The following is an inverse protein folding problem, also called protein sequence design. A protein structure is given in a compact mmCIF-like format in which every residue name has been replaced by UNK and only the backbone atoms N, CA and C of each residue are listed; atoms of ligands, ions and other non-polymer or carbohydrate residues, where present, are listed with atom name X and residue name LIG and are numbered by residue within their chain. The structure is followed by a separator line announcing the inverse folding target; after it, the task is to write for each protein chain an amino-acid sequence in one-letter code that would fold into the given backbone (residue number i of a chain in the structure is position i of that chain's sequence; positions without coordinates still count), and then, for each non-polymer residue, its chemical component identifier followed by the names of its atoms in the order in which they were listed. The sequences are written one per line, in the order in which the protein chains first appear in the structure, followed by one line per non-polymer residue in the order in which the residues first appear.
data_IF_165988223331
#
_entry.id   IF_165988223331
#
_cell.length_a   1.000
_cell.length_b   1.000
_cell.length_c   1.000
_cell.angle_alpha   90.00
_cell.angle_beta   90.00
_cell.angle_gamma   90.00
#
_symmetry.space_group_name_H-M   'P 1'
#
loop_
_entity.id
_entity.type
_entity.pdbx_description
1 polymer ?
#
# COMPACT_ATOMS: atom_id res chain seq x y z
N UNK A 1 0.48 6.61 -36.33
CA UNK A 1 -0.51 5.64 -36.93
C UNK A 1 -1.20 5.00 -35.85
N UNK A 2 -2.16 4.40 -35.73
CA UNK A 2 -3.49 4.32 -34.72
C UNK A 2 -2.50 2.93 -34.67
N UNK A 3 -2.58 2.41 -33.59
CA UNK A 3 -2.94 1.08 -32.97
C UNK A 3 -3.74 1.29 -31.92
N UNK A 4 -4.90 1.81 -31.73
CA UNK A 4 -6.24 1.22 -31.51
C UNK A 4 -6.66 -0.37 -31.08
N UNK A 5 -6.87 -0.70 -30.10
CA UNK A 5 -6.82 -2.52 -30.01
C UNK A 5 -7.48 -3.11 -30.75
N UNK A 6 -7.54 -4.00 -31.58
CA UNK A 6 -8.41 -5.16 -31.83
C UNK A 6 -8.63 -5.99 -30.24
N UNK A 7 -9.52 -5.34 -29.99
CA UNK A 7 -10.11 -6.03 -28.64
C UNK A 7 -11.49 -6.74 -28.68
N UNK A 8 -11.08 -7.85 -29.35
CA UNK A 8 -12.59 -9.06 -29.40
C UNK A 8 -13.72 -7.81 -29.08
N UNK A 9 -14.58 -8.00 -30.68
CA UNK A 9 -15.64 -7.51 -30.38
C UNK A 9 -17.28 -8.20 -30.23
N UNK A 10 -16.66 -9.36 -29.03
CA UNK A 10 -17.62 -10.34 -28.24
C UNK A 10 -17.71 -9.99 -27.15
N UNK A 11 -17.44 -8.94 -26.27
CA UNK A 11 -17.04 -8.51 -24.93
C UNK A 11 -18.67 -8.02 -24.54
N UNK A 12 -19.71 -8.93 -24.22
CA UNK A 12 -20.46 -7.94 -23.24
C UNK A 12 -20.15 -6.87 -22.44
N UNK A 13 -20.81 -5.95 -22.02
CA UNK A 13 -20.68 -4.80 -21.12
C UNK A 13 -20.26 -5.86 -19.92
N UNK A 14 -19.24 -4.62 -19.34
CA UNK A 14 -18.83 -4.89 -17.93
C UNK A 14 -19.65 -3.77 -16.79
N UNK A 15 -20.05 -3.87 -15.65
CA UNK A 15 -20.31 -3.13 -14.84
C UNK A 15 -19.38 -3.31 -13.55
N UNK A 16 -19.42 -1.78 -12.55
CA UNK A 16 -18.59 -1.85 -11.75
C UNK A 16 -19.17 -0.97 -10.80
N UNK A 17 -19.27 -1.10 -9.54
CA UNK A 17 -18.97 0.06 -8.35
C UNK A 17 -17.45 0.27 -7.98
N UNK A 18 -16.85 1.64 -8.49
CA UNK A 18 -16.16 2.39 -8.31
C UNK A 18 -15.33 2.80 -6.72
N UNK A 19 -16.56 3.26 -6.02
CA UNK A 19 -16.49 3.63 -4.15
C UNK A 19 -16.14 2.50 -3.86
N UNK A 20 -15.63 2.75 -2.68
CA UNK A 20 -15.32 1.72 -1.66
C UNK A 20 -17.05 1.31 -0.86
N UNK A 21 -17.33 0.49 -1.02
CA UNK A 21 -18.04 -0.14 -0.34
C UNK A 21 -18.92 0.25 1.08
N UNK A 22 -19.87 1.07 1.41
CA UNK A 22 -19.77 1.62 3.05
C UNK A 22 -21.01 2.38 2.85
N UNK A 23 -21.59 3.37 3.93
CA UNK A 23 -22.00 4.17 4.27
C UNK A 23 -21.10 6.01 3.54
N UNK A 24 -21.38 6.19 1.81
CA UNK A 24 -21.33 7.72 1.69
C UNK A 24 -22.70 8.02 1.09
N UNK A 25 -21.70 9.26 0.81
CA UNK A 25 -22.82 10.61 0.37
C UNK A 25 -23.15 9.77 -0.99
N UNK A 26 -21.93 9.57 -2.33
CA UNK A 26 -22.36 9.15 -3.95
C UNK A 26 -21.53 7.91 -3.96
N UNK A 27 -21.92 7.22 -4.27
CA UNK A 27 -21.41 5.81 -4.93
C UNK A 27 -21.28 5.97 -6.44
N UNK A 28 -20.00 5.81 -7.55
CA UNK A 28 -20.00 5.95 -8.86
C UNK A 28 -19.92 4.30 -9.19
N UNK A 29 -21.32 3.97 -10.11
CA UNK A 29 -20.93 2.61 -10.93
C UNK A 29 -20.71 3.12 -12.61
N UNK A 30 -19.64 2.17 -12.74
CA UNK A 30 -19.29 2.35 -14.05
C UNK A 30 -20.12 1.73 -14.99
N UNK A 31 -19.86 1.31 -15.98
CA UNK A 31 -20.80 0.90 -17.13
C UNK A 31 -19.57 0.48 -18.51
N UNK A 32 -19.21 -0.66 -18.75
CA UNK A 32 -17.98 -0.23 -19.89
C UNK A 32 -18.14 -1.68 -20.76
N UNK A 33 -18.45 -0.76 -22.14
CA UNK A 33 -18.61 -1.67 -23.59
C UNK A 33 -19.03 -1.02 -24.20
N UNK A 34 -19.64 -1.63 -25.38
CA UNK A 34 -20.05 -1.11 -26.60
C UNK A 34 -21.49 -0.74 -26.66
N UNK A 35 -22.08 -1.28 -25.60
CA UNK A 35 -24.25 -1.12 -25.34
C UNK A 35 -23.83 -0.62 -23.94
N UNK A 36 -23.17 -0.32 -23.83
CA UNK A 36 -23.56 0.57 -22.14
C UNK A 36 -24.10 1.71 -22.04
N UNK A 37 -23.85 2.28 -23.18
CA UNK A 37 -25.18 3.64 -23.30
C UNK A 37 -26.51 3.00 -23.53
N UNK A 38 -26.85 1.71 -23.99
CA UNK A 38 -28.18 1.20 -24.00
C UNK A 38 -28.64 0.60 -22.48
N UNK A 39 -27.49 -0.12 -22.45
CA UNK A 39 -28.33 -0.94 -20.99
C UNK A 39 -28.67 -0.09 -20.12
N UNK A 40 -27.61 1.63 -19.96
CA UNK A 40 -28.23 2.65 -18.71
C UNK A 40 -29.47 3.16 -18.95
N UNK A 41 -29.51 3.38 -20.99
CA UNK A 41 -30.69 4.31 -21.26
C UNK A 41 -32.12 3.21 -20.97
N UNK A 42 -32.00 2.12 -20.70
CA UNK A 42 -33.34 1.71 -20.29
C UNK A 42 -33.74 1.70 -18.69
N UNK A 43 -32.95 2.24 -18.09
CA UNK A 43 -33.44 2.20 -16.02
C UNK A 43 -33.62 3.69 -15.89
N UNK A 44 -32.28 4.89 -16.90
CA UNK A 44 -32.31 5.91 -16.53
C UNK A 44 -33.33 7.13 -17.40
N UNK A 45 -33.92 7.43 -16.56
CA UNK A 45 -34.90 8.54 -17.29
C UNK A 45 -34.40 10.01 -16.96
N UNK A 46 -33.55 10.53 -18.00
CA UNK A 46 -33.18 11.93 -17.54
C UNK A 46 -34.49 12.79 -17.72
N UNK A 47 -34.23 14.14 -16.80
CA UNK A 47 -35.16 14.92 -16.29
C UNK A 47 -35.64 16.20 -17.98
N UNK A 48 -34.49 16.10 -18.11
CA UNK A 48 -34.52 16.84 -19.54
C UNK A 48 -35.16 15.96 -20.93
N UNK A 49 -35.50 16.61 -21.91
CA UNK A 49 -36.11 16.05 -22.96
C UNK A 49 -35.50 15.21 -23.66
N UNK A 50 -33.50 15.08 -24.00
CA UNK A 50 -32.96 14.40 -24.67
C UNK A 50 -32.56 13.12 -23.62
N UNK A 51 -32.31 12.29 -24.93
CA UNK A 51 -32.11 10.76 -24.42
C UNK A 51 -30.25 10.90 -23.94
N UNK A 52 -30.11 9.83 -23.35
CA UNK A 52 -28.68 9.38 -23.16
C UNK A 52 -27.84 9.16 -24.54
N UNK A 53 -28.50 8.44 -25.24
CA UNK A 53 -27.81 8.58 -26.80
C UNK A 53 -27.84 8.98 -27.84
N UNK A 54 -28.22 10.67 -27.32
CA UNK A 54 -28.27 11.47 -28.22
C UNK A 54 -27.19 12.71 -27.72
N UNK A 55 -26.43 12.15 -26.24
CA UNK A 55 -25.80 13.35 -25.74
C UNK A 55 -24.25 13.23 -25.81
N UNK A 56 -23.77 14.08 -26.34
CA UNK A 56 -22.28 14.32 -26.62
C UNK A 56 -21.39 13.62 -25.22
N UNK A 57 -20.18 13.28 -25.34
CA UNK A 57 -19.37 12.79 -24.80
C UNK A 57 -19.13 13.98 -23.53
N UNK A 58 -19.27 13.49 -22.52
CA UNK A 58 -18.54 14.09 -21.10
C UNK A 58 -19.67 15.38 -20.71
N UNK A 59 -20.79 15.27 -21.32
CA UNK A 59 -22.11 15.95 -20.94
C UNK A 59 -22.92 15.04 -19.45
N UNK A 60 -23.26 15.86 -18.76
CA UNK A 60 -23.97 15.44 -17.31
C UNK A 60 -25.30 15.51 -17.43
N UNK A 61 -25.88 14.17 -17.07
CA UNK A 61 -27.78 14.26 -16.80
C UNK A 61 -27.65 13.96 -15.59
N UNK A 62 -28.95 15.06 -15.18
CA UNK A 62 -29.86 14.56 -14.09
C UNK A 62 -30.81 13.67 -14.80
N UNK A 63 -31.13 13.06 -13.71
CA UNK A 63 -32.80 11.85 -13.87
C UNK A 63 -32.91 11.02 -12.61
N UNK A 64 -33.88 10.06 -12.86
CA UNK A 64 -34.48 9.20 -12.01
C UNK A 64 -34.03 8.04 -12.06
N UNK A 65 -33.37 6.77 -11.52
CA UNK A 65 -32.92 5.38 -11.98
C UNK A 65 -34.17 4.63 -11.83
N UNK A 66 -34.78 3.94 -12.28
CA UNK A 66 -36.06 2.76 -12.24
C UNK A 66 -36.87 2.88 -13.26
N UNK A 67 -38.03 1.96 -13.36
CA UNK A 67 -39.05 1.77 -13.70
C UNK A 67 -40.38 2.44 -13.77
N UNK A 68 -41.16 2.47 -14.51
CA UNK A 68 -42.08 3.67 -14.82
C UNK A 68 -42.92 3.15 -13.34
N UNK A 69 -43.09 2.06 -12.72
CA UNK A 69 -44.13 1.91 -11.54
C UNK A 69 -43.59 2.01 -9.69
N UNK A 70 -42.07 2.67 -9.61
CA UNK A 70 -41.18 2.56 -8.58
C UNK A 70 -41.16 4.19 -7.79
N UNK A 71 -40.80 4.37 -7.11
CA UNK A 71 -40.01 5.89 -6.34
C UNK A 71 -38.62 5.33 -6.76
N UNK A 72 -38.47 5.91 -7.82
CA UNK A 72 -36.88 5.50 -8.30
C UNK A 72 -36.04 6.48 -7.82
N UNK A 73 -34.86 6.25 -7.80
CA UNK A 73 -33.39 6.88 -7.16
C UNK A 73 -32.72 8.18 -8.38
N UNK A 74 -33.11 9.37 -7.41
CA UNK A 74 -32.05 10.60 -8.42
C UNK A 74 -30.74 10.32 -8.46
N UNK A 75 -30.55 10.37 -9.49
CA UNK A 75 -29.05 10.15 -9.72
C UNK A 75 -28.70 10.98 -11.18
N UNK A 76 -27.21 11.03 -11.19
CA UNK A 76 -26.54 11.29 -12.38
C UNK A 76 -26.39 10.54 -13.21
N UNK A 77 -25.93 10.74 -14.26
CA UNK A 77 -24.92 9.87 -15.98
C UNK A 77 -24.30 10.56 -16.66
N UNK A 78 -23.04 10.73 -16.46
CA UNK A 78 -22.06 10.91 -17.70
C UNK A 78 -21.53 9.70 -18.40
N UNK A 79 -21.86 10.12 -19.70
CA UNK A 79 -21.42 9.48 -21.20
C UNK A 79 -19.99 10.24 -20.75
N UNK A 80 -18.61 9.15 -20.39
CA UNK A 80 -17.55 9.53 -20.49
C UNK A 80 -17.15 9.78 -21.79
N UNK A 81 -16.94 8.28 -22.75
CA UNK A 81 -16.87 8.66 -24.03
C UNK A 81 -17.87 7.48 -24.81
N UNK A 82 -17.57 6.91 -26.05
CA UNK A 82 -18.78 5.94 -26.70
C UNK A 82 -18.45 4.64 -25.88
N UNK A 83 -17.84 4.48 -25.27
CA UNK A 83 -18.15 2.97 -24.50
C UNK A 83 -18.41 2.86 -22.67
N UNK A 84 -18.18 4.22 -22.56
CA UNK A 84 -17.50 4.44 -21.08
C UNK A 84 -19.08 5.31 -20.34
N UNK A 85 -20.08 5.06 -19.82
CA UNK A 85 -20.92 5.33 -18.86
C UNK A 85 -20.62 5.65 -17.11
N UNK A 86 -20.84 6.54 -16.36
CA UNK A 86 -20.50 6.99 -15.26
C UNK A 86 -21.83 6.97 -14.44
N UNK A 87 -22.55 6.16 -13.57
CA UNK A 87 -23.60 6.51 -12.99
C UNK A 87 -23.45 7.01 -11.98
N UNK A 88 -23.68 8.04 -10.76
CA UNK A 88 -23.43 8.16 -9.84
C UNK A 88 -24.36 8.87 -8.82
N UNK A 89 -24.94 7.95 -7.92
CA UNK A 89 -25.85 7.16 -7.47
C UNK A 89 -26.04 7.54 -6.15
N UNK A 90 -27.27 7.59 -4.86
CA UNK A 90 -26.63 7.60 -3.81
C UNK A 90 -25.80 6.58 -3.14
N UNK A 91 -24.61 6.63 -1.88
CA UNK A 91 -23.65 5.91 -1.36
C UNK A 91 -24.20 4.71 -0.49
N UNK A 92 -25.83 4.34 -0.43
CA UNK A 92 -26.28 3.48 0.43
C UNK A 92 -25.95 2.08 -0.21
N UNK A 93 -25.51 1.00 0.32
CA UNK A 93 -25.70 -0.14 -0.29
C UNK A 93 -26.86 -0.67 -1.42
N UNK A 94 -27.99 -0.10 -0.99
CA UNK A 94 -29.35 -0.86 -1.21
C UNK A 94 -29.04 0.10 -2.76
N UNK A 95 -28.89 1.16 -3.12
CA UNK A 95 -29.09 2.23 -4.06
C UNK A 95 -28.25 1.11 -5.30
N UNK A 96 -26.88 1.10 -4.72
CA UNK A 96 -25.72 0.50 -5.20
C UNK A 96 -26.09 -1.21 -6.24
N UNK A 97 -26.73 -1.98 -5.11
CA UNK A 97 -27.10 -3.15 -5.30
C UNK A 97 -27.89 -3.44 -6.72
N UNK A 98 -29.02 -2.34 -6.37
CA UNK A 98 -30.21 -2.54 -7.32
C UNK A 98 -29.76 -1.67 -8.23
N UNK A 99 -28.88 -0.97 -8.64
CA UNK A 99 -28.44 -0.44 -9.69
C UNK A 99 -27.60 -1.53 -10.61
N UNK A 100 -27.26 -2.20 -10.13
CA UNK A 100 -25.94 -3.32 -10.60
C UNK A 100 -26.60 -4.51 -10.65
N UNK A 101 -27.87 -4.79 -10.12
CA UNK A 101 -28.82 -5.93 -10.59
C UNK A 101 -29.71 -5.52 -11.86
N UNK A 102 -30.03 -4.26 -11.94
CA UNK A 102 -30.78 -3.93 -13.21
C UNK A 102 -29.47 -3.66 -14.33
N UNK A 103 -28.31 -3.34 -14.17
CA UNK A 103 -27.76 -3.66 -15.61
C UNK A 103 -27.31 -5.41 -15.62
N UNK A 104 -27.18 -6.48 -14.83
CA UNK A 104 -27.47 -7.48 -14.87
C UNK A 104 -28.25 -8.04 -15.35
N UNK A 105 -29.64 -7.80 -15.04
CA UNK A 105 -30.48 -8.30 -16.14
C UNK A 105 -30.66 -7.48 -17.59
N UNK A 106 -29.74 -6.75 -17.73
CA UNK A 106 -29.75 -6.25 -19.54
C UNK A 106 -28.54 -7.34 -19.94
N UNK A 107 -27.75 -8.35 -19.12
CA UNK A 107 -26.41 -9.33 -19.54
C UNK A 107 -25.10 -8.17 -19.18
N UNK A 108 -25.13 -6.95 -18.77
CA UNK A 108 -24.09 -6.45 -17.87
C UNK A 108 -23.64 -7.60 -16.97
N UNK A 109 -21.79 -8.05 -17.29
CA UNK A 109 -21.13 -9.04 -16.63
C UNK A 109 -20.73 -7.60 -15.17
N UNK A 110 -21.11 -8.26 -13.83
CA UNK A 110 -20.73 -6.97 -12.74
C UNK A 110 -19.22 -7.91 -12.30
N UNK A 111 -18.58 -7.15 -12.17
CA UNK A 111 -16.86 -7.42 -11.90
C UNK A 111 -16.81 -6.42 -10.48
N UNK A 112 -15.55 -7.03 -9.75
CA UNK A 112 -15.30 -5.93 -8.99
C UNK A 112 -14.37 -4.89 -9.53
N UNK A 113 -14.20 -3.54 -9.06
CA UNK A 113 -12.99 -2.68 -9.45
C UNK A 113 -12.10 -2.72 -10.03
N UNK A 114 -10.96 -4.08 -9.47
CA UNK A 114 -9.50 -3.97 -9.39
C UNK A 114 -9.84 -5.46 -11.12
N UNK A 115 -11.00 -5.72 -11.08
CA UNK A 115 -11.35 -6.68 -12.12
C UNK A 115 -12.00 -5.55 -13.22
N UNK A 116 -12.35 -4.63 -13.11
CA UNK A 116 -12.79 -3.64 -14.08
C UNK A 116 -11.63 -2.86 -14.45
N UNK A 117 -10.81 -2.06 -13.45
CA UNK A 117 -9.16 -1.70 -13.83
C UNK A 117 -8.45 -2.75 -15.13
N UNK A 118 -8.38 -3.98 -14.50
CA UNK A 118 -7.44 -4.85 -14.88
C UNK A 118 -8.17 -5.00 -16.50
N UNK A 119 -9.51 -5.21 -16.76
CA UNK A 119 -9.98 -5.25 -17.99
C UNK A 119 -9.98 -4.11 -19.19
N UNK A 120 -9.93 -2.92 -18.57
CA UNK A 120 -9.59 -1.54 -19.22
C UNK A 120 -8.56 -0.97 -19.78
N UNK A 121 -7.25 -1.73 -18.58
CA UNK A 121 -6.22 -1.01 -18.97
C UNK A 121 -5.14 -2.06 -19.16
N UNK A 122 -4.43 -2.07 -20.89
CA UNK A 122 -3.80 -3.34 -21.58
C UNK A 122 -2.17 -3.16 -20.90
N UNK A 123 -1.36 -2.14 -20.26
CA UNK A 123 -0.76 -1.89 -19.52
C UNK A 123 -0.91 -2.84 -17.96
N UNK A 124 -0.01 -3.83 -17.97
CA UNK A 124 -0.59 -4.59 -16.29
C UNK A 124 0.49 -3.56 -15.36
N UNK A 125 1.09 -2.84 -15.39
CA UNK A 125 1.83 -2.06 -14.68
C UNK A 125 0.40 -0.25 -14.03
N UNK A 126 0.17 0.12 -15.31
CA UNK A 126 -0.61 1.38 -15.73
C UNK A 126 -1.62 0.37 -14.61
N UNK A 127 -2.22 -0.66 -14.76
CA UNK A 127 -3.59 -1.32 -14.19
C UNK A 127 -3.44 -1.44 -12.70
N UNK A 128 -1.92 -2.25 -12.46
CA UNK A 128 -1.76 -2.43 -10.61
C UNK A 128 -1.60 -0.95 -10.24
N UNK A 129 -0.91 0.18 -10.70
CA UNK A 129 -0.52 1.40 -10.25
C UNK A 129 -2.09 2.05 -9.80
N UNK A 130 -2.92 2.04 -10.68
CA UNK A 130 -4.48 2.45 -10.15
C UNK A 130 -4.94 1.73 -9.57
N UNK A 131 -5.01 0.46 -9.56
CA UNK A 131 -5.81 -0.04 -8.20
C UNK A 131 -4.69 0.19 -6.71
N UNK A 132 -3.30 0.00 -6.73
CA UNK A 132 -2.28 0.48 -5.67
C UNK A 132 -2.88 1.85 -5.31
N UNK A 133 -3.20 2.88 -6.14
CA UNK A 133 -3.03 4.67 -5.76
C UNK A 133 -4.56 4.32 -4.75
N UNK A 134 -5.23 3.51 -4.81
CA UNK A 134 -6.80 3.59 -4.53
C UNK A 134 -6.63 3.31 -2.94
N UNK A 135 -5.20 2.55 -2.61
CA UNK A 135 -4.88 2.14 -1.02
C UNK A 135 -4.10 2.93 -0.99
N UNK A 136 -3.06 3.65 -1.46
CA UNK A 136 -2.29 4.45 -0.93
C UNK A 136 -2.23 5.79 0.15
N UNK A 137 -1.89 5.64 1.20
CA UNK A 137 -2.21 6.19 2.84
C UNK A 137 -1.49 7.34 2.86
N UNK A 138 -0.27 7.84 2.35
CA UNK A 138 0.86 8.68 2.21
C UNK A 138 0.30 9.25 0.99
N UNK A 139 1.00 10.90 0.61
CA UNK A 139 1.32 11.49 -0.50
C UNK A 139 2.39 10.81 -0.81
N UNK A 140 3.88 10.48 -0.15
CA UNK A 140 4.93 9.66 -0.57
C UNK A 140 4.55 8.78 -1.65
N UNK A 141 3.36 7.99 -1.00
CA UNK A 141 3.13 6.42 -1.45
C UNK A 141 2.51 6.48 -3.12
N UNK A 142 1.45 7.75 -2.48
CA UNK A 142 0.55 7.64 -3.88
C UNK A 142 1.89 8.45 -5.14
N UNK A 143 2.21 9.72 -4.66
CA UNK A 143 3.70 9.76 -5.51
C UNK A 143 4.26 9.08 -6.28
N UNK A 144 5.17 8.35 -5.64
CA UNK A 144 5.52 7.16 -6.30
C UNK A 144 4.80 6.26 -6.97
N UNK A 145 3.99 5.69 -6.71
CA UNK A 145 2.94 5.15 -7.73
C UNK A 145 2.00 5.96 -9.01
N UNK A 146 2.07 7.40 -8.58
CA UNK A 146 2.04 8.43 -10.02
C UNK A 146 2.78 8.35 -10.95
N UNK A 147 4.13 8.65 -9.82
CA UNK A 147 5.31 8.32 -11.19
C UNK A 147 5.71 6.52 -12.11
N UNK A 148 4.73 5.23 -11.39
CA UNK A 148 4.81 4.32 -11.86
C UNK A 148 3.68 4.32 -12.91
N UNK A 149 2.29 4.94 -12.83
CA UNK A 149 1.53 4.91 -13.81
C UNK A 149 1.86 5.87 -14.83
N UNK A 150 2.68 6.42 -14.81
CA UNK A 150 3.23 7.44 -15.74
C UNK A 150 4.46 6.83 -16.55
N UNK A 151 4.65 5.79 -16.47
CA UNK A 151 5.40 5.18 -17.07
C UNK A 151 7.08 4.96 -16.66
N UNK A 152 7.20 5.15 -15.10
CA UNK A 152 9.06 5.16 -14.83
C UNK A 152 9.26 3.49 -15.08
N UNK A 153 8.81 2.53 -14.72
CA UNK A 153 9.15 1.36 -15.11
C UNK A 153 9.62 0.95 -16.73
N UNK A 154 8.91 1.55 -17.38
CA UNK A 154 8.89 1.19 -18.66
C UNK A 154 10.27 2.11 -19.27
N UNK A 155 10.64 3.26 -18.91
CA UNK A 155 11.43 4.37 -19.38
C UNK A 155 12.94 3.73 -19.02
N UNK A 156 12.93 2.91 -17.52
CA UNK A 156 14.09 2.56 -17.11
C UNK A 156 14.36 1.13 -17.62
N UNK A 157 13.32 0.20 -17.88
CA UNK A 157 13.53 -1.19 -18.76
C UNK A 157 14.29 -0.72 -19.80
N UNK A 158 13.79 0.37 -20.96
CA UNK A 158 14.50 0.87 -21.98
C UNK A 158 15.58 1.61 -21.74
N UNK A 159 16.19 1.95 -21.01
CA UNK A 159 17.65 2.40 -20.50
C UNK A 159 18.72 1.23 -20.81
N UNK A 160 18.15 0.19 -19.73
CA UNK A 160 18.57 -0.69 -19.62
C UNK A 160 18.78 -2.22 -20.74
N UNK A 161 18.09 -1.68 -21.49
CA UNK A 161 18.23 -2.39 -22.88
C UNK A 161 19.16 -2.11 -23.86
N UNK A 162 18.89 -0.71 -23.48
CA UNK A 162 19.99 0.48 -24.49
C UNK A 162 21.49 0.06 -24.06
N UNK A 163 21.61 -0.38 -22.60
CA UNK A 163 23.10 -0.41 -22.47
C UNK A 163 23.58 -1.80 -22.73
N UNK A 164 22.45 -2.81 -22.50
CA UNK A 164 22.39 -4.44 -22.95
C UNK A 164 23.33 -4.25 -23.96
N UNK A 165 22.09 -3.69 -25.15
CA UNK A 165 22.60 -3.71 -26.49
C UNK A 165 24.28 -3.14 -27.03
N UNK A 166 24.37 -1.98 -26.35
CA UNK A 166 25.27 -1.26 -26.32
C UNK A 166 26.60 -2.07 -26.02
N UNK A 167 26.68 -3.06 -24.90
CA UNK A 167 27.39 -3.60 -24.55
C UNK A 167 27.59 -5.02 -25.42
N UNK A 168 26.47 -5.61 -25.93
CA UNK A 168 26.74 -6.48 -26.80
C UNK A 168 27.49 -6.38 -28.25
N UNK A 169 27.22 -4.98 -28.81
CA UNK A 169 27.81 -4.53 -30.39
C UNK A 169 29.22 -4.44 -30.10
N UNK A 170 29.23 -4.13 -28.65
CA UNK A 170 30.89 -4.45 -28.49
C UNK A 170 32.10 -5.57 -28.02
N UNK A 171 31.28 -6.45 -27.96
CA UNK A 171 31.59 -7.35 -27.25
C UNK A 171 32.33 -7.69 -26.34
N UNK A 172 31.21 -6.47 -24.90
CA UNK A 172 31.77 -6.59 -23.34
C UNK A 172 30.43 -6.99 -22.87
N UNK A 173 31.06 -7.16 -21.02
CA UNK A 173 29.71 -7.49 -20.71
C UNK A 173 28.97 -6.15 -19.89
N UNK A 174 27.39 -6.01 -19.73
CA UNK A 174 26.83 -4.95 -19.76
C UNK A 174 27.11 -4.55 -18.00
N UNK A 175 27.92 -3.94 -17.60
CA UNK A 175 28.19 -3.88 -16.21
C UNK A 175 27.16 -2.93 -15.47
N UNK A 176 26.84 -1.30 -16.35
CA UNK A 176 26.15 -0.80 -15.89
C UNK A 176 24.38 -1.05 -15.99
N UNK A 177 24.54 -2.14 -16.89
CA UNK A 177 22.88 -2.73 -17.15
C UNK A 177 22.71 -3.40 -15.73
N UNK A 178 23.77 -4.40 -15.20
CA UNK A 178 23.50 -4.91 -13.97
C UNK A 178 23.47 -4.49 -12.92
N UNK A 179 24.05 -3.05 -12.55
CA UNK A 179 23.90 -2.39 -11.62
C UNK A 179 22.54 -1.92 -11.26
N UNK A 180 22.15 -1.14 -12.43
CA UNK A 180 20.57 -0.86 -12.56
C UNK A 180 19.39 -1.34 -12.23
N UNK A 181 20.15 -2.99 -12.46
CA UNK A 181 18.78 -3.99 -12.55
C UNK A 181 19.04 -4.76 -10.80
N UNK A 182 20.18 -4.56 -10.24
CA UNK A 182 20.19 -4.70 -9.33
C UNK A 182 19.66 -3.55 -8.14
N UNK A 183 19.98 -2.24 -8.45
CA UNK A 183 19.26 -1.28 -7.69
C UNK A 183 17.66 -1.37 -8.08
N UNK A 184 17.20 -2.11 -9.37
CA UNK A 184 15.69 -2.29 -8.88
C UNK A 184 15.11 -2.91 -8.10
N UNK A 185 16.19 -3.96 -7.62
CA UNK A 185 15.85 -4.97 -6.96
C UNK A 185 15.70 -4.83 -5.40
N UNK A 186 16.68 -3.64 -4.96
CA UNK A 186 16.91 -3.19 -3.90
C UNK A 186 15.78 -2.73 -3.71
N UNK A 187 14.86 -1.86 -4.54
CA UNK A 187 13.19 -0.85 -4.16
C UNK A 187 12.42 -1.50 -4.60
N UNK A 188 12.76 -3.08 -5.25
CA UNK A 188 11.31 -3.44 -5.14
C UNK A 188 10.56 -4.13 -3.65
N UNK A 189 11.72 -4.26 -2.87
CA UNK A 189 11.55 -4.44 -1.61
C UNK A 189 10.50 -2.77 -0.93
N UNK A 190 11.24 -1.86 -0.92
CA UNK A 190 10.20 -0.51 -1.18
C UNK A 190 9.02 -0.34 -1.60
N UNK A 191 8.80 -0.89 -2.96
CA UNK A 191 7.44 -1.37 -3.48
C UNK A 191 6.42 -2.50 -3.43
N UNK A 192 6.74 -3.19 -2.38
CA UNK A 192 5.90 -3.92 -1.11
C UNK A 192 5.18 -3.15 -0.54
N UNK A 193 6.21 -2.22 0.00
CA UNK A 193 5.12 -1.06 1.30
C UNK A 193 4.74 -0.09 0.69
N UNK A 194 4.79 0.13 -0.60
CA UNK A 194 3.58 1.38 -1.13
C UNK A 194 1.99 1.28 -0.74
N UNK A 195 1.86 0.06 -0.81
CA UNK A 195 0.00 -0.34 0.10
C UNK A 195 0.18 -0.88 1.10
N UNK A 196 0.97 -1.30 1.82
CA UNK A 196 1.07 -2.04 2.93
C UNK A 196 2.44 -1.41 4.03
N UNK A 197 1.58 -1.49 4.91
CA UNK A 197 2.48 -0.76 5.89
C UNK A 197 3.88 -1.29 6.25
N UNK A 198 5.02 -0.62 6.53
CA UNK A 198 6.22 -1.49 6.95
C UNK A 198 5.91 -1.94 8.50
N UNK A 199 6.04 -2.74 8.89
CA UNK A 199 5.96 -3.40 10.13
C UNK A 199 6.87 -2.87 11.37
N UNK A 200 7.11 -2.51 12.20
CA UNK A 200 7.49 -2.34 13.11
C UNK A 200 7.50 -2.67 14.21
N UNK A 201 7.88 -3.69 15.31
CA UNK A 201 7.73 -4.02 16.47
C UNK A 201 8.52 -3.64 17.81
N UNK A 202 7.50 -3.05 18.76
CA UNK A 202 8.07 -2.67 19.95
C UNK A 202 8.47 -3.81 20.92
N UNK A 203 9.53 -4.50 21.18
CA UNK A 203 9.84 -5.12 22.00
C UNK A 203 10.92 -5.15 23.16
N UNK A 204 11.13 -5.51 24.39
CA UNK A 204 11.70 -5.23 25.38
C UNK A 204 10.85 -6.20 26.93
N UNK A 205 11.73 -5.66 27.66
CA UNK A 205 11.17 -6.31 29.13
C UNK A 205 10.10 -5.77 29.55
N UNK A 206 9.28 -5.80 30.59
CA UNK A 206 7.82 -5.66 31.15
C UNK A 206 8.46 -4.10 31.57
N UNK A 207 7.55 -3.21 32.04
CA UNK A 207 7.75 -1.23 32.67
C UNK A 207 9.27 -0.38 31.59
N UNK A 208 10.19 -0.97 30.78
CA UNK A 208 10.72 0.01 30.27
C UNK A 208 10.09 0.97 29.10
N UNK A 209 8.49 0.98 29.14
CA UNK A 209 8.25 2.18 28.48
C UNK A 209 7.59 1.83 27.46
N UNK A 210 7.45 0.66 26.68
CA UNK A 210 7.21 0.44 25.22
C UNK A 210 5.96 1.16 24.66
N UNK A 211 4.72 0.49 25.92
CA UNK A 211 3.45 1.40 25.50
C UNK A 211 3.47 3.06 25.14
N UNK A 212 3.96 3.86 26.49
CA UNK A 212 4.51 5.01 26.42
C UNK A 212 4.38 5.89 24.72
N UNK A 213 5.96 4.65 24.85
CA UNK A 213 7.21 5.30 23.15
C UNK A 213 6.06 4.85 21.83
N UNK A 214 5.14 3.70 22.20
CA UNK A 214 4.47 3.45 21.20
C UNK A 214 3.51 4.58 21.11
N UNK A 215 2.47 4.83 22.37
CA UNK A 215 1.59 6.36 22.12
C UNK A 215 2.48 7.62 21.80
N UNK A 216 3.48 8.04 22.29
CA UNK A 216 4.19 8.84 21.55
C UNK A 216 4.68 8.98 20.19
N UNK A 217 4.91 7.76 19.64
CA UNK A 217 5.29 7.62 17.65
C UNK A 217 3.67 7.70 17.59
N UNK A 218 2.95 7.55 17.60
CA UNK A 218 1.62 7.51 17.15
C UNK A 218 1.37 8.94 17.26
N UNK A 219 1.40 9.69 18.43
CA UNK A 219 0.96 11.17 18.71
C UNK A 219 1.86 12.59 18.00
N UNK A 220 3.09 11.96 17.81
CA UNK A 220 3.88 12.68 17.07
C UNK A 220 3.96 13.31 16.51
N UNK A 221 3.98 14.96 16.13
CA UNK A 221 3.52 15.92 15.13
C UNK A 221 2.69 15.31 14.23
N UNK A 222 1.32 14.66 14.25
CA UNK A 222 0.40 14.17 13.14
C UNK A 222 1.07 13.54 12.27
N UNK A 223 1.68 12.52 12.61
CA UNK A 223 1.18 11.12 11.99
C UNK A 223 -0.55 11.00 11.45
N UNK A 224 -0.56 10.41 10.32
CA UNK A 224 -1.96 10.24 9.62
C UNK A 224 -2.29 9.12 10.60
N UNK A 225 -2.51 9.06 11.68
CA UNK A 225 -3.83 8.18 12.13
C UNK A 225 -4.52 7.39 11.01
N UNK A 226 -4.46 6.16 10.46
CA UNK A 226 -5.52 5.87 9.06
C UNK A 226 -6.78 4.99 9.85
N UNK A 227 -7.82 6.02 10.28
CA UNK A 227 -9.50 4.78 10.90
C UNK A 227 -9.62 4.75 9.47
N UNK A 228 -9.44 3.53 9.40
CA UNK A 228 -10.11 2.62 8.18
C UNK A 228 -11.31 2.30 9.14
N UNK A 229 -12.65 2.55 8.62
CA UNK A 229 -14.21 2.55 9.16
C UNK A 229 -14.22 1.00 9.36
N UNK A 230 -14.23 0.58 10.84
CA UNK A 230 -14.86 -0.32 10.80
C UNK A 230 -13.83 -1.45 11.25
N UNK A 231 -12.42 -1.30 11.53
CA UNK A 231 -11.40 -2.39 12.60
C UNK A 231 -11.54 -1.86 13.81
N UNK A 232 -11.67 -3.24 14.82
CA UNK A 232 -11.44 -2.56 16.20
C UNK A 232 -10.77 -2.18 16.47
N UNK A 233 -10.84 -1.25 17.79
CA UNK A 233 -9.93 -0.94 18.74
C UNK A 233 -9.00 -1.90 19.37
N UNK A 234 -8.27 -2.28 18.43
CA UNK A 234 -7.12 -3.40 19.21
C UNK A 234 -6.14 -2.40 19.68
N UNK A 235 -6.36 -2.75 20.98
CA UNK A 235 -5.23 -1.84 22.00
C UNK A 235 -3.56 -1.81 22.01
N UNK A 236 -3.16 -3.12 20.27
CA UNK A 236 -2.11 -3.58 20.54
C UNK A 236 -1.33 -2.94 19.33
N UNK A 237 -1.84 -2.60 17.94
CA UNK A 237 -1.47 -2.10 17.05
C UNK A 237 -1.56 -0.54 16.84
N UNK A 238 -0.92 0.50 15.75
CA UNK A 238 -1.10 1.27 15.64
C UNK A 238 -0.44 1.96 14.05
N UNK A 239 -1.30 2.67 13.13
CA UNK A 239 -1.14 2.93 11.94
C UNK A 239 -0.43 4.87 11.84
N UNK A 240 0.48 4.79 11.36
CA UNK A 240 1.83 6.37 11.39
C UNK A 240 1.92 5.88 9.70
N UNK A 241 2.65 7.24 9.86
CA UNK A 241 3.48 7.64 8.55
C UNK A 241 5.05 8.27 9.39
N UNK A 242 6.17 7.70 8.93
CA UNK A 242 7.11 8.21 9.36
C UNK A 242 8.13 8.80 8.48
N UNK A 243 8.01 9.78 8.17
CA UNK A 243 8.39 10.84 6.84
C UNK A 243 8.16 10.06 5.63
N UNK A 244 6.85 10.30 5.80
CA UNK A 244 5.57 9.71 4.55
C UNK A 244 5.87 8.30 4.39
N UNK A 245 6.29 7.58 4.72
CA UNK A 245 6.40 6.39 4.93
C UNK A 245 5.30 5.59 5.64
N UNK A 246 4.21 4.92 5.18
CA UNK A 246 3.12 3.89 5.76
C UNK A 246 4.31 3.02 7.16
N UNK A 247 3.79 3.49 8.11
CA UNK A 247 4.55 2.20 9.11
C UNK A 247 3.09 1.46 10.14
N UNK A 248 3.24 0.60 10.18
CA UNK A 248 2.32 0.13 11.60
C UNK A 248 3.12 -0.29 12.81
N UNK A 249 3.18 0.17 13.91
CA UNK A 249 3.76 -0.23 15.14
C UNK A 249 2.88 -1.24 15.53
N UNK A 250 4.13 -2.02 16.68
CA UNK A 250 3.31 -3.22 16.97
C UNK A 250 3.54 -3.38 18.34
N UNK A 251 2.75 -3.72 19.97
CA UNK A 251 3.41 -3.60 21.08
C UNK A 251 3.45 -5.20 21.76
N UNK A 252 5.03 -5.63 21.59
CA UNK A 252 4.96 -7.11 22.22
C UNK A 252 4.15 -7.19 23.43
N UNK A 253 4.07 -6.62 24.73
CA UNK A 253 3.73 -6.35 26.22
C UNK A 253 2.39 -6.71 25.99
N UNK A 254 1.36 -5.92 25.45
CA UNK A 254 0.16 -6.43 25.46
C UNK A 254 -0.58 -7.61 24.89
N UNK A 255 0.53 -8.60 24.32
CA UNK A 255 -0.12 -9.90 24.15
C UNK A 255 0.01 -11.09 25.64
N UNK A 256 0.74 -10.65 26.39
CA UNK A 256 1.17 -11.80 27.51
C UNK A 256 0.04 -11.38 28.37
N UNK A 257 -1.31 -10.15 28.08
CA UNK A 257 -2.61 -10.38 28.51
C UNK A 257 -3.48 -11.11 28.58
N UNK A 258 -3.07 -11.88 29.33
CA UNK A 258 -4.42 -13.04 30.25
C UNK A 258 -3.95 -13.89 30.76
N UNK A 259 -3.32 -13.80 32.07
CA UNK A 259 -3.17 -14.81 33.06
C UNK A 259 -4.22 -15.78 33.37
N UNK A 260 -3.91 -17.09 33.40
CA UNK A 260 -4.29 -18.50 33.31
C UNK A 260 -4.94 -19.32 32.24
N UNK A 261 -4.42 -20.15 31.80
CA UNK A 261 -3.98 -20.76 31.16
C UNK A 261 -3.31 -20.87 29.45
N UNK A 262 -2.74 -19.75 29.20
CA UNK A 262 -2.49 -19.40 27.86
C UNK A 262 -1.21 -18.84 27.68
N UNK A 263 -0.16 -19.39 28.28
CA UNK A 263 1.01 -19.05 28.13
C UNK A 263 2.28 -19.37 27.04
N UNK A 264 1.95 -20.62 26.38
CA UNK A 264 2.81 -21.16 24.62
C UNK A 264 1.95 -20.27 23.86
N UNK A 265 0.70 -19.89 23.49
CA UNK A 265 -0.21 -19.22 22.58
C UNK A 265 0.42 -17.38 23.13
N UNK A 266 0.34 -17.05 23.88
CA UNK A 266 0.82 -15.60 23.72
C UNK A 266 2.35 -15.64 23.06
N UNK A 267 3.29 -16.30 24.21
CA UNK A 267 5.05 -16.79 23.27
C UNK A 267 4.87 -16.74 21.52
N UNK A 268 4.19 -18.02 21.48
CA UNK A 268 4.08 -18.17 19.70
C UNK A 268 3.45 -17.17 18.99
N UNK A 269 2.22 -16.23 19.44
CA UNK A 269 2.01 -15.42 18.84
C UNK A 269 2.77 -13.92 18.97
N UNK A 270 3.38 -13.28 19.84
CA UNK A 270 4.89 -12.79 20.17
C UNK A 270 5.79 -12.91 19.08
N UNK A 271 6.24 -14.40 18.91
CA UNK A 271 7.18 -14.78 18.15
C UNK A 271 6.91 -14.55 16.72
N UNK A 272 5.74 -14.83 16.54
CA UNK A 272 5.53 -14.98 15.06
C UNK A 272 5.03 -13.30 14.59
N UNK A 273 5.15 -12.48 15.21
CA UNK A 273 5.33 -10.74 14.80
C UNK A 273 6.86 -10.72 14.84
N UNK A 274 7.71 -10.84 15.90
CA UNK A 274 8.99 -10.57 15.44
C UNK A 274 9.30 -11.13 14.40
N UNK A 275 8.97 -12.38 13.81
CA UNK A 275 9.25 -12.90 13.00
C UNK A 275 8.53 -12.13 11.42
N UNK A 276 7.57 -11.69 11.53
CA UNK A 276 6.68 -11.25 10.77
C UNK A 276 7.08 -9.43 10.43
N UNK A 277 7.90 -8.72 11.68
CA UNK A 277 8.55 -7.18 11.45
C UNK A 277 9.27 -6.97 10.53
N UNK A 278 9.37 -6.12 9.56
CA UNK A 278 10.67 -5.72 9.27
C UNK A 278 11.86 -4.76 9.82
N UNK A 279 11.45 -4.60 11.17
CA UNK A 279 12.01 -4.09 11.47
C UNK A 279 11.54 -4.53 13.19
N UNK A 280 12.79 -4.67 13.85
CA UNK A 280 12.64 -4.62 15.46
C UNK A 280 13.42 -3.63 16.20
N UNK A 281 12.74 -3.18 17.23
CA UNK A 281 12.61 -1.87 18.06
C UNK A 281 13.02 -2.56 19.43
N UNK A 282 14.54 -2.78 20.41
CA UNK A 282 14.15 -3.57 21.39
C UNK A 282 14.75 -2.03 21.82
N UNK A 283 13.71 -1.81 23.08
CA UNK A 283 13.46 -0.83 23.90
C UNK A 283 13.68 -1.43 25.24
N UNK A 284 14.56 -0.67 26.11
CA UNK A 284 14.90 -1.42 27.64
C UNK A 284 15.07 -0.12 28.62
N UNK A 285 14.80 0.13 30.06
CA UNK A 285 15.56 1.55 30.73
C UNK A 285 16.79 1.43 30.19
N UNK A 286 17.10 3.16 29.99
CA UNK A 286 18.36 3.36 29.78
C UNK A 286 19.67 3.26 30.88
N UNK A 287 18.52 2.85 32.47
CA UNK A 287 19.31 2.74 34.11
C UNK A 287 19.97 1.20 33.96
N UNK A 288 19.07 0.38 33.31
CA UNK A 288 19.44 -0.97 33.50
C UNK A 288 20.07 -1.20 32.72
N UNK A 289 21.75 -2.06 33.56
CA UNK A 289 22.47 -3.09 32.75
C UNK A 289 22.20 -4.03 31.21
N UNK A 290 22.06 -3.28 30.37
CA UNK A 290 21.65 -4.42 29.01
C UNK A 290 22.76 -5.81 29.07
N UNK A 291 22.14 -7.27 28.82
CA UNK A 291 23.16 -8.04 28.26
C UNK A 291 22.93 -8.63 27.21
N UNK A 292 23.55 -9.14 26.26
CA UNK A 292 22.81 -9.93 24.82
C UNK A 292 21.69 -11.16 25.72
N UNK A 293 22.53 -12.15 26.62
CA UNK A 293 22.23 -13.30 27.47
C UNK A 293 20.74 -12.99 27.82
N UNK A 294 20.26 -11.97 28.63
CA UNK A 294 18.99 -11.59 28.93
C UNK A 294 18.32 -10.89 28.16
N UNK A 295 18.72 -10.44 27.03
CA UNK A 295 17.58 -10.31 25.64
C UNK A 295 17.69 -11.45 25.18
N UNK A 296 17.76 -12.33 24.88
CA UNK A 296 17.97 -13.80 24.36
C UNK A 296 16.62 -14.83 25.34
N UNK A 297 16.88 -14.61 26.52
CA UNK A 297 15.94 -15.26 27.53
C UNK A 297 14.65 -14.16 27.46
N UNK A 298 14.39 -12.77 27.38
CA UNK A 298 13.23 -12.37 27.55
C UNK A 298 12.39 -12.54 26.03
N UNK A 299 13.29 -12.63 25.17
CA UNK A 299 12.64 -12.68 23.23
C UNK A 299 12.37 -13.98 23.28
N UNK A 300 12.48 -15.07 23.88
CA UNK A 300 12.45 -16.31 23.52
C UNK A 300 13.28 -16.67 22.36
N UNK A 301 14.32 -16.19 22.32
CA UNK A 301 15.20 -16.19 20.78
C UNK A 301 15.90 -15.47 21.09
N UNK A 302 17.21 -15.88 20.34
CA UNK A 302 18.06 -14.52 20.28
C UNK A 302 18.45 -13.95 19.35
N UNK A 303 18.31 -12.29 19.86
CA UNK A 303 17.89 -11.33 18.53
C UNK A 303 19.39 -10.76 17.98
N UNK A 304 20.70 -11.47 17.64
CA UNK A 304 21.10 -11.62 16.57
C UNK A 304 21.49 -13.14 16.04
N UNK A 305 20.87 -13.93 16.37
CA UNK A 305 20.32 -14.78 15.02
C UNK A 305 18.95 -14.91 14.29
N UNK A 306 18.16 -13.80 14.44
CA UNK A 306 17.42 -12.99 13.34
C UNK A 306 17.66 -12.07 12.41
N UNK A 307 17.59 -12.74 11.58
CA UNK A 307 17.34 -12.46 9.94
C UNK A 307 16.54 -10.39 9.88
N UNK A 308 15.62 -10.12 10.74
CA UNK A 308 15.28 -9.10 10.66
C UNK A 308 16.17 -8.13 11.30
N UNK A 309 16.25 -6.61 10.87
CA UNK A 309 17.49 -6.00 11.22
C UNK A 309 15.92 -5.43 12.77
N UNK A 310 17.31 -5.39 13.43
CA UNK A 310 16.95 -4.62 14.85
C UNK A 310 17.35 -3.04 15.16
N UNK A 311 16.82 -2.11 16.13
CA UNK A 311 17.11 -1.06 16.18
C UNK A 311 17.22 -1.09 18.02
N UNK A 312 18.53 -0.67 18.68
CA UNK A 312 18.45 -0.37 20.22
C UNK A 312 18.41 0.91 20.41
N UNK A 313 17.39 0.78 21.71
CA UNK A 313 16.65 2.07 22.43
C UNK A 313 16.83 1.99 23.70
N UNK A 314 17.19 2.70 24.25
CA UNK A 314 17.28 3.04 25.21
C UNK A 314 16.52 4.17 26.09
N UNK A 315 15.16 3.80 26.60
CA UNK A 315 14.17 4.61 27.25
C UNK A 315 14.14 5.12 28.71
N UNK A 316 14.02 5.85 28.97
CA UNK A 316 14.10 6.63 30.26
C UNK A 316 15.22 7.40 30.07
N UNK A 317 15.39 8.12 29.08
CA UNK A 317 17.32 9.01 29.25
C UNK A 317 16.96 9.96 30.10
N UNK A 318 16.07 10.58 30.66
CA UNK A 318 15.60 11.78 31.39
C UNK A 318 15.86 11.42 32.91
N UNK A 319 15.89 9.88 32.80
CA UNK A 319 16.09 9.75 34.64
C UNK A 319 17.61 9.43 34.67
N UNK A 320 18.82 9.10 33.44
CA UNK A 320 19.93 9.10 33.36
C UNK A 320 20.87 10.62 33.68
N UNK A 321 21.81 10.15 34.68
CA UNK A 321 22.66 11.05 35.05
C UNK A 321 24.26 11.30 34.02
N UNK A 322 24.42 10.16 32.91
CA UNK A 322 25.89 9.81 32.03
C UNK A 322 25.38 9.14 31.10
N UNK A 323 26.37 8.40 30.53
CA UNK A 323 26.46 7.02 29.41
C UNK A 323 25.28 5.94 30.22
N UNK A 324 24.58 5.42 29.03
CA UNK A 324 23.58 4.39 29.42
C UNK A 324 24.69 3.45 29.73
N UNK A 325 24.26 2.47 30.77
CA UNK A 325 25.40 1.01 30.67
C UNK A 325 24.76 0.10 29.87
N UNK A 326 25.26 0.65 28.51
CA UNK A 326 24.94 -0.94 26.98
C UNK A 326 26.62 -1.43 27.09
N UNK A 327 26.78 -2.54 26.38
CA UNK A 327 27.47 -3.38 25.59
C UNK A 327 28.17 -2.49 25.30
N UNK A 328 29.64 -2.57 24.97
CA UNK A 328 30.25 -1.82 24.16
C UNK A 328 30.06 -1.96 22.50
N UNK A 329 29.91 -3.49 22.85
CA UNK A 329 29.24 -3.44 21.21
C UNK A 329 28.58 -3.11 20.40
N UNK A 330 27.53 -2.14 20.92
CA UNK A 330 26.37 -1.77 20.43
C UNK A 330 26.39 0.04 20.71
N UNK A 331 27.09 0.41 21.78
CA UNK A 331 27.30 1.68 22.40
C UNK A 331 27.22 2.69 21.63
N UNK A 332 27.77 2.41 20.05
CA UNK A 332 27.63 3.17 19.31
C UNK A 332 26.07 3.49 18.08
N UNK A 333 25.38 2.33 18.50
CA UNK A 333 24.56 2.12 17.87
C UNK A 333 22.86 2.51 18.69
N UNK A 334 22.72 2.83 20.33
CA UNK A 334 21.96 3.10 21.18
C UNK A 334 21.69 4.09 20.77
N UNK A 335 20.61 4.42 20.59
CA UNK A 335 19.48 5.57 20.96
C UNK A 335 18.71 6.07 22.08
N UNK A 336 19.53 7.11 22.75
CA UNK A 336 18.61 7.60 24.31
C UNK A 336 17.34 8.39 24.00
N UNK A 337 16.59 7.84 24.00
CA UNK A 337 15.10 8.16 24.68
C UNK A 337 14.14 8.20 25.19
N UNK A 338 13.65 9.20 25.96
CA UNK A 338 12.73 9.47 26.39
C UNK A 338 11.02 9.58 26.38
N UNK A 339 10.41 8.39 26.19
CA UNK A 339 9.05 8.47 26.29
C UNK A 339 8.31 9.54 27.01
N UNK A 340 8.72 10.12 28.23
CA UNK A 340 8.32 10.59 28.92
C UNK A 340 8.08 12.57 28.55
N UNK A 341 9.51 12.51 28.21
CA UNK A 341 9.41 14.36 27.95
C UNK A 341 9.09 14.10 26.38
N UNK A 342 9.72 13.73 25.52
CA UNK A 342 9.94 13.33 24.23
C UNK A 342 11.07 13.30 23.49
N UNK A 343 12.06 13.86 24.57
CA UNK A 343 13.73 13.78 23.58
C UNK A 343 13.80 12.48 23.14
N UNK A 344 15.00 12.11 22.02
CA UNK A 344 15.20 11.42 21.45
C UNK A 344 14.18 10.39 19.97
N UNK A 345 12.71 11.00 20.37
CA UNK A 345 11.88 10.44 19.52
C UNK A 345 12.06 10.85 17.66
N UNK A 346 11.98 12.28 17.75
CA UNK A 346 12.22 12.29 16.28
C UNK A 346 13.51 11.71 15.45
N UNK A 347 14.64 11.37 16.34
CA UNK A 347 15.59 11.03 15.84
C UNK A 347 15.60 9.51 15.76
N UNK A 348 14.67 8.62 16.67
CA UNK A 348 14.18 7.52 16.73
C UNK A 348 13.43 7.15 15.22
N UNK A 349 12.31 8.17 15.19
CA UNK A 349 11.53 8.00 14.21
C UNK A 349 12.28 8.11 12.65
N UNK A 350 13.25 9.24 12.40
CA UNK A 350 14.55 8.88 11.43
C UNK A 350 15.49 7.68 11.50
N UNK A 351 16.01 7.31 12.62
CA UNK A 351 16.42 6.04 12.47
C UNK A 351 15.84 4.97 11.74
N UNK A 352 14.65 4.85 12.23
CA UNK A 352 13.61 3.69 12.02
C UNK A 352 13.93 3.90 10.13
N UNK A 353 13.42 5.21 9.76
CA UNK A 353 12.53 5.40 8.01
C UNK A 353 14.62 4.83 7.87
N UNK A 354 15.63 5.23 8.10
CA UNK A 354 16.96 4.91 7.62
C UNK A 354 17.05 3.45 7.55
N UNK A 355 16.64 2.54 8.48
CA UNK A 355 16.67 0.97 8.53
C UNK A 355 15.70 0.75 7.57
N UNK A 356 14.69 0.92 7.41
CA UNK A 356 13.50 -0.15 6.87
C UNK A 356 13.23 0.78 4.90
N UNK A 357 14.09 1.96 4.71
CA UNK A 357 14.42 2.52 3.24
C UNK A 357 15.88 2.95 3.43
N UNK A 358 16.66 1.93 2.71
CA UNK A 358 17.95 2.13 2.50
C UNK A 358 18.64 2.84 1.22
N UNK A 359 17.99 2.62 1.04
CA UNK A 359 17.84 3.61 -0.96
C UNK A 359 16.60 4.86 -1.10
N UNK A 360 17.83 5.91 -1.53
CA UNK A 360 17.21 7.23 -1.61
C UNK A 360 16.54 6.59 -2.87
N UNK A 361 14.98 7.45 -2.78
CA UNK A 361 14.40 7.22 -4.32
C UNK A 361 14.07 9.14 -4.49
N UNK A 362 14.55 9.45 -5.77
CA UNK A 362 14.33 10.32 -6.47
C UNK A 362 12.55 10.68 -7.10
N UNK A 363 12.58 11.92 -7.72
CA UNK A 363 11.34 11.58 -8.30
C UNK A 363 11.29 10.61 -10.12
N UNK A 364 10.00 10.28 -10.52
CA UNK A 364 10.59 9.86 -11.73
C UNK A 364 10.96 8.35 -11.34
N UNK A 365 11.59 8.13 -10.48
CA UNK A 365 12.45 6.55 -10.27
C UNK A 365 11.58 5.52 -10.55
N UNK A 366 12.22 4.35 -11.10
CA UNK A 366 11.16 3.23 -11.04
C UNK A 366 11.39 2.46 -9.94
N UNK A 367 10.24 2.14 -9.39
CA UNK A 367 10.21 1.32 -8.15
C UNK A 367 9.35 0.06 -8.71
N UNK A 368 9.94 -1.32 -8.51
CA UNK A 368 8.47 -2.81 -8.47
C UNK A 368 7.70 -2.65 -7.69
N UNK A 369 6.37 -2.63 -8.00
CA UNK A 369 5.75 -2.81 -6.63
C UNK A 369 4.45 -4.32 -6.99
N UNK A 370 4.45 -4.67 -8.01
CA UNK A 370 3.89 -6.20 -8.15
C UNK A 370 4.67 -7.47 -8.22
N UNK A 371 4.50 -8.43 -7.92
CA UNK A 371 4.47 -9.83 -8.18
C UNK A 371 5.44 -10.01 -9.28
N UNK A 372 5.07 -9.78 -10.13
CA UNK A 372 5.46 -10.10 -11.81
C UNK A 372 6.38 -8.84 -12.02
N UNK A 373 6.33 -7.84 -11.10
CA UNK A 373 7.72 -7.55 -11.86
C UNK A 373 8.85 -7.97 -11.06
N UNK A 374 8.94 -8.24 -9.67
CA UNK A 374 9.64 -9.04 -9.09
C UNK A 374 10.39 -10.17 -9.40
N UNK A 375 9.22 -11.46 -10.59
CA UNK A 375 10.19 -12.54 -10.85
C UNK A 375 10.49 -11.89 -12.28
N UNK A 376 9.99 -11.02 -13.07
CA UNK A 376 10.96 -10.24 -14.67
C UNK A 376 12.03 -10.47 -14.10
N UNK A 377 12.25 -9.24 -13.26
CA UNK A 377 13.48 -9.09 -12.53
C UNK A 377 14.80 -10.05 -12.26
N UNK A 378 14.24 -10.64 -11.33
CA UNK A 378 15.38 -11.86 -11.27
C UNK A 378 15.65 -13.13 -12.33
N UNK A 379 14.30 -12.66 -13.51
CA UNK A 379 15.00 -13.46 -14.26
C UNK A 379 16.08 -12.54 -15.21
N UNK A 380 16.16 -11.77 -15.14
CA UNK A 380 16.87 -10.11 -16.24
C UNK A 380 17.82 -9.97 -15.30
N UNK A 381 18.31 -10.39 -14.18
CA UNK A 381 19.37 -9.98 -12.82
C UNK A 381 20.31 -11.35 -13.63
N UNK A 382 19.57 -12.43 -13.94
CA UNK A 382 20.44 -13.91 -14.05
C UNK A 382 21.28 -13.50 -15.36
N UNK A 383 20.22 -12.95 -16.85
CA UNK A 383 20.35 -12.55 -17.94
C UNK A 383 19.64 -11.66 -18.30
N UNK A 384 20.76 -10.29 -18.20
CA UNK A 384 20.24 -9.22 -18.80
C UNK A 384 19.51 -9.60 -20.15
N UNK A 385 20.33 -10.25 -21.27
CA UNK A 385 19.89 -9.97 -22.54
C UNK A 385 18.60 -10.41 -22.64
N UNK A 386 17.95 -10.94 -21.91
CA UNK A 386 16.77 -11.34 -22.08
C UNK A 386 15.27 -10.08 -22.09
N UNK A 387 16.43 -9.05 -21.64
CA UNK A 387 15.58 -7.91 -21.88
C UNK A 387 15.14 -6.90 -23.31
N UNK A 388 16.34 -7.80 -23.72
CA UNK A 388 15.87 -7.38 -25.42
C UNK A 388 15.28 -8.57 -26.16
N UNK A 389 14.90 -9.58 -25.58
CA UNK A 389 13.99 -10.29 -26.55
C UNK A 389 12.67 -10.22 -26.41
N UNK A 390 11.80 -9.35 -25.70
CA UNK A 390 10.84 -8.96 -25.60
C UNK A 390 10.39 -7.38 -26.15
#
# INVERSE_FOLDING_TARGET
MNRTGKQDESRGCLAACLTPSGRGAIATVVVWGVDARQCVSRFFQPAGKRPLSERPPREIAFGVWGTDDCRGEELVVCCRDDATVEVQCHGGRAAVERILADLASQGCRVVSSSEWITSRYADAVEAAARGALSQATTERTAAILLDQLRGAWRRELTRIAELVEAANQTGREPIEARERLRSLDLRADIGRHLTSPWKVVLAGFPNVGKSLLMNRLLGYERSIVFDQAGTTRDVLSGRTAFDGWPVELLDTAGLRVSADSIESAGVERARRQLLAADLIVLVADARDPMTEARLSDELGLEPLSLRQPFLFVANKSDLLAGTPPVPNSVADDVLLVSALTGEGVSQLMAAIVRRLVPVQLAAGDAVPFTPAQGHQLAEWIGNPSLLCQR
#
